data_IF_703444476806
#
_entry.id   IF_703444476806
#
_cell.length_a   1.000
_cell.length_b   1.000
_cell.length_c   1.000
_cell.angle_alpha   90.00
_cell.angle_beta   90.00
_cell.angle_gamma   90.00
#
_symmetry.space_group_name_H-M   'P 1'
#
loop_
_entity.id
_entity.type
_entity.pdbx_description
1 polymer ?
#
# COMPACT_ATOMS: atom_id res chain seq x y z
N UNK A 1 -2.06 -1.59 -2.48
CA UNK A 1 -2.11 -0.07 -1.50
C UNK A 1 -0.96 -0.53 -0.50
N UNK A 2 -0.34 0.71 -0.22
CA UNK A 2 0.60 0.70 1.00
C UNK A 2 0.26 2.02 0.92
N UNK A 3 0.09 1.92 2.91
CA UNK A 3 -1.06 3.18 3.17
C UNK A 3 -0.63 3.43 4.83
N UNK A 4 -0.43 4.68 5.39
CA UNK A 4 -0.58 4.88 6.67
C UNK A 4 -2.34 5.45 7.18
N UNK A 5 -2.62 4.62 7.81
CA UNK A 5 -4.15 5.21 8.58
C UNK A 5 -4.64 4.75 9.82
N UNK A 6 -4.84 5.43 10.96
CA UNK A 6 -4.80 5.41 12.20
C UNK A 6 -4.14 4.38 13.20
N UNK A 7 -3.00 5.24 12.67
CA UNK A 7 -1.91 4.22 13.74
C UNK A 7 -0.98 3.01 12.84
N UNK A 8 -1.99 2.67 12.28
CA UNK A 8 -1.46 1.31 11.41
C UNK A 8 -0.80 1.63 10.23
N UNK A 9 0.09 0.63 9.48
CA UNK A 9 0.93 0.79 8.41
C UNK A 9 -0.40 -0.50 7.13
N UNK A 10 -0.67 -0.47 6.29
CA UNK A 10 -1.29 -1.14 5.41
C UNK A 10 -0.29 -1.66 3.94
N UNK A 11 -0.83 -3.07 4.07
CA UNK A 11 -0.09 -3.57 2.78
C UNK A 11 -1.32 -4.32 2.12
N UNK A 12 -2.20 -3.81 1.22
CA UNK A 12 -3.43 -4.12 0.59
C UNK A 12 -3.26 -4.77 -0.60
N UNK A 13 -3.62 -5.39 -0.80
CA UNK A 13 -4.27 -5.61 -2.55
C UNK A 13 -5.63 -5.89 -2.57
N UNK A 14 -6.46 -5.38 -3.44
CA UNK A 14 -8.00 -5.44 -3.56
C UNK A 14 -8.31 -6.23 -4.59
N UNK A 15 -8.97 -6.82 -5.14
CA UNK A 15 -9.87 -6.91 -6.67
C UNK A 15 -11.06 -7.22 -6.39
N UNK A 16 -11.92 -7.08 -7.68
CA UNK A 16 -13.12 -7.94 -7.54
C UNK A 16 -13.49 -8.87 -7.57
N UNK A 17 -14.29 -9.69 -6.23
CA UNK A 17 -14.61 -11.06 -5.94
C UNK A 17 -15.85 -10.52 -6.39
N UNK A 18 -16.33 -12.26 -6.23
CA UNK A 18 -17.63 -12.47 -6.81
C UNK A 18 -18.88 -11.94 -5.93
N UNK A 19 -18.34 -11.23 -5.04
CA UNK A 19 -19.64 -10.25 -4.11
C UNK A 19 -19.16 -8.98 -3.55
N UNK A 20 -18.25 -8.65 -4.48
CA UNK A 20 -17.80 -7.56 -4.20
C UNK A 20 -16.04 -7.32 -4.33
N UNK A 21 -15.99 -6.27 -3.41
CA UNK A 21 -14.37 -6.21 -3.04
C UNK A 21 -13.71 -7.24 -2.36
N UNK A 22 -12.72 -8.14 -3.04
CA UNK A 22 -11.83 -9.42 -2.33
C UNK A 22 -10.45 -8.59 -1.90
N UNK A 23 -9.92 -9.20 -0.76
CA UNK A 23 -8.78 -8.68 -0.32
C UNK A 23 -7.58 -9.47 0.35
N UNK A 24 -6.42 -9.31 -0.03
CA UNK A 24 -5.22 -9.52 0.91
C UNK A 24 -4.46 -8.45 1.58
N UNK A 25 -5.31 -8.37 2.96
CA UNK A 25 -5.00 -6.80 3.72
C UNK A 25 -3.72 -7.75 4.95
N UNK A 26 -2.94 -6.76 4.99
CA UNK A 26 -2.17 -6.90 6.35
C UNK A 26 -1.83 -6.04 6.98
N UNK A 27 -2.45 -5.83 8.05
CA UNK A 27 -2.40 -4.66 8.80
C UNK A 27 -0.86 -4.49 10.00
N UNK A 28 -0.16 -3.51 10.51
CA UNK A 28 0.88 -3.78 10.94
C UNK A 28 0.27 -2.35 12.17
N UNK A 29 0.58 -1.97 13.25
CA UNK A 29 0.86 -1.65 13.93
C UNK A 29 1.99 -0.66 14.11
N UNK A 30 2.29 0.76 13.82
CA UNK A 30 3.50 1.75 13.67
C UNK A 30 4.70 1.15 14.33
N UNK A 31 3.79 0.62 15.99
CA UNK A 31 4.62 0.66 16.93
C UNK A 31 6.24 -0.74 16.85
N UNK A 32 5.38 -1.56 15.77
CA UNK A 32 5.88 -2.88 14.90
C UNK A 32 7.37 -2.58 14.76
N UNK A 33 8.02 -1.59 13.83
CA UNK A 33 8.87 -1.04 13.13
C UNK A 33 9.75 -0.57 14.31
N UNK A 34 8.84 0.50 15.08
CA UNK A 34 10.08 1.78 15.36
C UNK A 34 9.22 2.46 16.49
N UNK A 35 9.85 3.42 16.91
CA UNK A 35 9.21 4.37 17.84
C UNK A 35 9.06 5.82 17.34
N UNK A 36 8.81 7.10 17.26
CA UNK A 36 8.11 8.06 16.99
C UNK A 36 10.03 8.48 16.16
N UNK A 37 10.66 8.73 16.32
CA UNK A 37 12.33 8.90 15.77
C UNK A 37 12.15 7.82 14.32
N UNK A 38 11.76 6.78 14.73
CA UNK A 38 12.00 5.96 13.34
C UNK A 38 11.46 6.21 12.18
N UNK A 39 9.45 6.80 12.79
CA UNK A 39 8.85 6.95 11.74
C UNK A 39 9.03 8.80 11.29
N UNK A 40 9.84 9.10 11.44
CA UNK A 40 10.35 10.74 10.97
C UNK A 40 11.92 10.58 9.99
N UNK A 41 12.16 9.63 9.46
CA UNK A 41 12.91 10.00 8.79
C UNK A 41 12.27 8.89 7.05
N UNK A 42 12.96 8.84 6.25
CA UNK A 42 12.46 8.43 5.03
C UNK A 42 12.51 6.67 5.20
N UNK A 43 11.42 6.19 4.36
CA UNK A 43 11.34 4.82 4.69
C UNK A 43 11.62 4.25 2.58
N UNK A 44 11.93 3.16 2.37
CA UNK A 44 11.72 2.64 1.09
C UNK A 44 10.79 2.18 1.21
N UNK A 45 9.52 1.78 0.23
CA UNK A 45 8.67 1.32 -0.27
C UNK A 45 9.07 0.58 -1.36
N UNK A 46 8.74 -0.69 -1.40
CA UNK A 46 9.03 -1.46 -2.96
C UNK A 46 7.82 -2.18 -2.93
N UNK A 47 7.98 -2.61 -4.24
CA UNK A 47 6.54 -3.53 -4.88
C UNK A 47 7.82 -4.08 -5.51
N UNK A 48 7.77 -5.53 -5.67
CA UNK A 48 8.49 -6.65 -6.31
C UNK A 48 6.75 -7.61 -7.06
N UNK A 49 6.79 -7.48 -8.13
CA UNK A 49 5.55 -7.66 -9.21
C UNK A 49 6.39 -8.72 -10.75
N UNK A 50 5.58 -9.79 -10.54
CA UNK A 50 5.85 -10.34 -11.58
C UNK A 50 4.45 -10.82 -11.96
N UNK A 51 4.45 -12.05 -13.15
CA UNK A 51 3.55 -12.82 -13.63
C UNK A 51 2.79 -13.94 -12.50
N UNK A 52 3.82 -14.02 -11.31
CA UNK A 52 3.25 -15.35 -10.07
C UNK A 52 2.47 -14.41 -9.43
N UNK A 53 3.27 -13.51 -8.62
CA UNK A 53 3.22 -12.70 -7.50
C UNK A 53 3.42 -11.34 -7.11
N UNK A 54 2.50 -10.92 -6.29
CA UNK A 54 3.06 -9.20 -5.95
C UNK A 54 3.58 -9.53 -4.26
N UNK A 55 4.47 -8.90 -4.36
CA UNK A 55 5.14 -8.49 -2.93
C UNK A 55 5.42 -7.17 -2.47
N UNK A 56 4.68 -6.54 -1.24
CA UNK A 56 5.23 -5.48 -0.79
C UNK A 56 6.50 -5.34 0.40
N UNK A 57 7.43 -4.68 0.59
CA UNK A 57 8.18 -4.49 1.18
C UNK A 57 8.20 -2.78 2.11
N UNK A 58 8.69 -2.61 2.92
CA UNK A 58 8.89 -1.24 3.48
C UNK A 58 10.77 -2.09 4.51
N UNK A 59 11.47 -1.02 3.58
CA UNK A 59 13.16 -1.07 4.43
C UNK A 59 13.37 -2.23 4.70
N UNK A 60 12.95 -3.41 3.16
CA UNK A 60 13.17 -4.99 2.89
C UNK A 60 12.17 -5.57 3.97
N UNK A 61 11.59 -5.17 4.39
CA UNK A 61 10.68 -6.16 5.33
C UNK A 61 9.82 -6.69 4.56
N UNK A 62 8.96 -8.09 4.38
CA UNK A 62 8.18 -8.04 4.13
C UNK A 62 6.77 -7.94 4.59
N UNK A 63 6.09 -7.02 4.11
CA UNK A 63 4.69 -6.75 4.77
C UNK A 63 3.50 -7.55 4.05
N UNK A 64 3.64 -7.80 3.00
CA UNK A 64 2.41 -9.06 2.28
C UNK A 64 2.99 -9.23 0.90
N UNK A 65 2.55 -10.51 1.23
CA UNK A 65 2.98 -11.47 -0.28
C UNK A 65 1.58 -12.08 -0.98
N UNK A 66 1.20 -11.82 -2.30
CA UNK A 66 0.04 -12.57 -3.04
C UNK A 66 0.29 -13.65 -4.09
N UNK A 67 0.57 -14.72 -4.51
CA UNK A 67 0.50 -15.42 -5.54
C UNK A 67 -0.48 -15.43 -6.49
N UNK A 68 -0.33 -15.20 -7.48
CA UNK A 68 -1.60 -15.20 -8.17
C UNK A 68 -2.83 -16.09 -8.82
N UNK A 69 -2.05 -17.66 -8.04
CA UNK A 69 -2.97 -18.80 -8.66
C UNK A 69 -4.06 -19.22 -8.68
N UNK A 70 -4.76 -18.34 -7.72
CA UNK A 70 -6.14 -18.69 -7.94
C UNK A 70 -6.94 -16.83 -8.15
N UNK A 71 -6.10 -15.93 -7.96
CA UNK A 71 -6.87 -14.36 -8.73
C UNK A 71 -7.29 -13.76 -9.48
N UNK A 72 -8.44 -14.57 -9.97
CA UNK A 72 -9.16 -13.46 -10.95
C UNK A 72 -10.41 -12.38 -10.84
N UNK A 73 -10.55 -11.42 -11.49
CA UNK A 73 -11.84 -10.63 -11.76
C UNK A 73 -13.21 -11.33 -11.65
N UNK A 74 -13.86 -11.00 -11.20
CA UNK A 74 -14.86 -12.05 -11.02
C UNK A 74 -15.94 -11.25 -12.41
N UNK A 75 -16.05 -10.43 -13.01
CA UNK A 75 -16.74 -9.91 -13.90
C UNK A 75 -15.83 -10.00 -15.35
N UNK A 76 -14.47 -9.91 -15.20
CA UNK A 76 -13.47 -10.32 -16.83
C UNK A 76 -12.90 -12.03 -16.62
N UNK A 77 -12.87 -12.49 -15.51
CA UNK A 77 -12.49 -14.05 -15.47
C UNK A 77 -10.91 -14.15 -15.49
N UNK A 78 -10.27 -12.36 -16.06
CA UNK A 78 -8.41 -12.70 -16.17
C UNK A 78 -8.22 -11.77 -14.74
N UNK A 79 -6.92 -12.31 -14.51
CA UNK A 79 -6.33 -11.59 -13.47
C UNK A 79 -5.75 -10.53 -13.97
N UNK A 80 -6.52 -9.85 -12.73
CA UNK A 80 -6.43 -8.43 -12.65
C UNK A 80 -4.88 -7.74 -12.33
N UNK A 81 -4.05 -8.23 -11.64
CA UNK A 81 -2.75 -8.06 -11.79
C UNK A 81 -1.72 -8.43 -12.91
N UNK A 82 -2.67 -8.85 -13.80
CA UNK A 82 -1.43 -8.86 -15.15
C UNK A 82 -1.97 -7.66 -16.04
N UNK A 83 -2.63 -6.85 -15.96
CA UNK A 83 -3.25 -5.63 -16.29
C UNK A 83 -2.22 -4.75 -15.93
N UNK A 84 -2.31 -3.40 -16.79
CA UNK A 84 -1.42 -2.28 -16.76
C UNK A 84 -2.31 -1.46 -15.54
N UNK A 85 -0.71 -0.94 -14.67
CA UNK A 85 -1.66 0.24 -13.64
C UNK A 85 -0.61 1.15 -13.96
N UNK A 86 -0.95 2.08 -13.35
CA UNK A 86 -0.24 3.48 -13.26
C UNK A 86 0.16 3.95 -11.49
N UNK A 87 0.94 4.23 -11.41
CA UNK A 87 1.47 4.25 -10.21
C UNK A 87 0.48 6.32 -9.41
N UNK A 88 0.42 5.94 -8.04
CA UNK A 88 -0.46 7.38 -7.32
C UNK A 88 0.06 7.17 -6.30
N UNK A 89 1.00 8.42 -6.07
CA UNK A 89 0.90 8.68 -4.79
C UNK A 89 0.59 9.84 -4.25
N UNK A 90 -0.42 9.84 -2.82
CA UNK A 90 -1.17 11.05 -2.23
C UNK A 90 -0.61 11.29 -0.91
N UNK A 91 -1.07 12.43 -0.60
CA UNK A 91 -1.73 12.48 1.00
C UNK A 91 -3.54 12.80 0.71
N UNK A 92 -3.78 12.49 1.90
CA UNK A 92 -5.55 12.43 1.86
C UNK A 92 -5.87 12.45 3.11
N UNK A 93 -6.36 13.65 2.93
CA UNK A 93 -7.52 13.76 4.47
C UNK A 93 -8.47 12.55 4.52
N UNK A 94 -8.49 12.07 5.67
CA UNK A 94 -9.28 10.71 6.45
C UNK A 94 -10.44 11.20 6.20
N UNK A 95 -11.83 10.17 5.74
CA UNK A 95 -13.22 9.95 5.46
C UNK A 95 -13.61 10.41 6.88
N UNK A 96 -13.36 10.45 7.99
CA UNK A 96 -14.13 10.35 9.09
C UNK A 96 -14.55 12.05 9.66
N UNK A 97 -14.18 12.73 9.37
CA UNK A 97 -14.68 14.27 9.89
C UNK A 97 -14.43 14.57 10.69
N UNK A 98 -12.89 14.04 10.94
CA UNK A 98 -11.81 14.57 12.27
C UNK A 98 -11.35 16.04 11.61
N UNK A 99 -11.76 16.81 12.77
CA UNK A 99 -11.27 17.99 12.46
C UNK A 99 -9.91 18.38 12.86
N UNK A 100 -9.17 18.55 11.46
CA UNK A 100 -7.65 18.77 11.35
C UNK A 100 -7.07 19.95 12.22
N UNK A 101 -5.70 20.06 13.23
CA UNK A 101 -5.96 21.11 13.82
C UNK A 101 -5.09 21.91 13.30
N UNK A 102 -5.83 23.04 13.29
CA UNK A 102 -4.88 24.29 12.35
C UNK A 102 -3.26 23.96 12.91
N UNK A 103 -2.58 23.93 14.00
CA UNK A 103 -1.51 23.29 14.39
C UNK A 103 -1.04 22.91 13.41
N UNK A 104 -1.33 21.68 12.93
CA UNK A 104 -0.85 20.69 11.99
C UNK A 104 -0.73 21.23 10.46
N UNK A 105 -0.99 22.36 10.52
CA UNK A 105 -0.72 22.96 8.70
C UNK A 105 0.22 23.99 8.93
N UNK A 106 1.10 24.50 7.97
CA UNK A 106 0.98 23.16 7.06
C UNK A 106 1.30 21.72 7.06
N UNK A 107 0.64 20.68 6.66
CA UNK A 107 1.83 19.31 6.04
C UNK A 107 2.18 19.19 5.06
N UNK A 108 3.43 18.47 5.05
CA UNK A 108 4.10 18.03 3.97
C UNK A 108 4.17 16.47 3.64
N UNK A 109 4.01 15.89 2.10
CA UNK A 109 3.78 14.57 2.14
C UNK A 109 4.72 14.87 1.25
N UNK A 110 6.38 14.16 1.54
CA UNK A 110 8.13 14.23 0.99
C UNK A 110 8.54 12.98 0.25
N UNK A 111 8.71 13.14 -1.20
CA UNK A 111 9.09 11.99 -1.78
C UNK A 111 10.60 12.59 -2.57
N UNK A 112 11.71 11.14 -1.54
CA UNK A 112 12.81 11.98 -2.37
C UNK A 112 12.95 11.24 -3.67
N UNK A 113 12.93 9.98 -4.12
CA UNK A 113 13.03 9.26 -5.56
C UNK A 113 11.50 8.48 -5.87
N UNK A 114 11.37 7.98 -7.37
CA UNK A 114 10.79 6.87 -7.46
C UNK A 114 11.63 6.14 -8.79
N UNK A 115 11.70 4.99 -8.95
CA UNK A 115 12.58 4.01 -9.55
C UNK A 115 11.81 3.12 -9.82
N UNK A 116 12.07 3.09 -10.98
CA UNK A 116 11.06 1.58 -11.69
C UNK A 116 11.85 0.73 -12.60
N UNK A 117 11.92 -0.26 -12.45
CA UNK A 117 12.88 -1.34 -13.06
C UNK A 117 11.80 -2.31 -13.46
N UNK A 118 12.22 -3.11 -15.11
CA UNK A 118 11.35 -3.49 -15.55
C UNK A 118 12.58 -4.59 -16.13
N UNK A 119 12.31 -5.93 -16.27
CA UNK A 119 13.20 -6.97 -16.93
C UNK A 119 12.59 -7.34 -18.32
#
# INVERSE_FOLDING_TARGET
>A
VMEYYRGLMHANLAWEGSNGSSWNAKNYPITKYGNAAYWNDFHIWTIDWDKDYIRIFMDNNLMNETQFTNIKNAIRGNNPFQEKFYMVMNAALGQDKETIPDSTLPSQYQIDYVRVYQK
#
